data_IF_038185940365
#
_entry.id   IF_038185940365
#
_cell.length_a   1.000
_cell.length_b   1.000
_cell.length_c   1.000
_cell.angle_alpha   90.00
_cell.angle_beta   90.00
_cell.angle_gamma   90.00
#
_symmetry.space_group_name_H-M   'P 1'
#
loop_
_entity.id
_entity.type
_entity.pdbx_description
1 polymer ?
#
# COMPACT_ATOMS: atom_id res chain seq x y z
N UNK A 1 -51.01 19.57 -5.21
CA UNK A 1 -50.28 18.57 -4.75
C UNK A 1 -48.64 19.25 -4.81
N UNK A 2 -48.16 19.92 -3.84
CA UNK A 2 -47.09 20.27 -3.43
C UNK A 2 -45.96 19.03 -2.87
N UNK A 3 -45.13 18.85 -4.19
CA UNK A 3 -44.58 17.72 -4.30
C UNK A 3 -42.90 18.24 -3.47
N UNK A 4 -42.76 18.12 -2.35
CA UNK A 4 -41.24 18.28 -2.15
C UNK A 4 -40.25 17.26 -2.11
N UNK A 5 -39.45 17.91 -2.77
CA UNK A 5 -38.13 17.45 -2.87
C UNK A 5 -36.76 17.37 -2.41
N UNK A 6 -36.97 16.33 -1.20
CA UNK A 6 -35.49 16.23 -0.81
C UNK A 6 -34.15 15.84 -0.88
N UNK A 7 -33.50 16.47 -0.73
CA UNK A 7 -31.82 16.12 -1.29
C UNK A 7 -30.95 16.00 -0.09
N UNK A 8 -30.53 14.84 -0.19
CA UNK A 8 -29.61 14.28 0.83
C UNK A 8 -28.27 14.50 0.16
N UNK A 9 -26.89 15.06 0.51
CA UNK A 9 -26.35 15.35 -0.14
C UNK A 9 -25.02 14.58 0.76
N UNK A 10 -24.22 13.58 0.61
CA UNK A 10 -23.08 13.15 1.58
C UNK A 10 -21.58 12.95 0.30
N UNK A 11 -20.97 13.72 0.95
CA UNK A 11 -19.46 14.12 0.38
C UNK A 11 -18.52 14.45 1.71
N UNK A 12 -17.30 14.72 0.87
CA UNK A 12 -15.91 15.51 1.93
C UNK A 12 -15.22 16.43 1.17
N UNK A 13 -15.80 17.57 1.33
CA UNK A 13 -14.94 19.27 0.51
C UNK A 13 -13.27 18.80 1.03
N UNK A 14 -13.14 18.30 1.88
CA UNK A 14 -11.83 17.94 2.04
C UNK A 14 -10.78 17.32 1.00
N UNK A 15 -11.71 16.04 0.38
CA UNK A 15 -10.85 15.30 -0.69
C UNK A 15 -11.36 16.26 -2.35
N UNK A 16 -10.57 15.30 -3.20
CA UNK A 16 -10.66 15.34 -4.42
C UNK A 16 -11.62 16.52 -4.78
N UNK A 17 -11.60 17.53 -5.85
CA UNK A 17 -13.00 17.95 -6.58
C UNK A 17 -12.83 17.43 -7.57
N UNK A 18 -13.97 17.83 -8.53
CA UNK A 18 -14.25 17.43 -9.65
C UNK A 18 -13.03 17.84 -10.90
N UNK A 19 -12.70 16.80 -11.53
CA UNK A 19 -11.86 16.91 -12.83
C UNK A 19 -12.52 17.84 -14.01
N UNK A 20 -11.67 19.13 -14.14
CA UNK A 20 -11.81 19.94 -15.12
C UNK A 20 -10.86 20.03 -15.84
N UNK A 21 -10.67 18.98 -17.42
CA UNK A 21 -9.68 19.20 -18.24
C UNK A 21 -9.77 20.34 -18.87
N UNK A 22 -10.14 20.94 -19.08
CA UNK A 22 -10.14 22.43 -19.30
C UNK A 22 -9.57 23.80 -18.52
N UNK A 23 -8.38 23.73 -18.56
CA UNK A 23 -7.36 24.40 -17.58
C UNK A 23 -8.16 26.24 -17.21
N UNK A 24 -8.59 26.74 -18.72
CA UNK A 24 -9.45 27.97 -18.44
C UNK A 24 -10.73 27.76 -17.32
N UNK A 25 -11.30 26.62 -18.04
CA UNK A 25 -12.87 26.71 -17.28
C UNK A 25 -11.98 26.57 -15.43
N UNK A 26 -11.47 25.53 -15.18
CA UNK A 26 -11.24 25.18 -14.24
C UNK A 26 -10.63 26.73 -13.22
N UNK A 27 -9.54 27.74 -13.81
CA UNK A 27 -9.23 29.02 -12.71
C UNK A 27 -10.23 29.98 -13.19
N UNK A 28 -10.75 29.96 -14.02
CA UNK A 28 -12.01 31.26 -14.35
C UNK A 28 -13.44 31.21 -14.17
N UNK A 29 -13.86 29.76 -14.18
CA UNK A 29 -15.31 30.22 -14.09
C UNK A 29 -15.92 28.90 -12.64
N UNK A 30 -14.59 28.78 -11.85
CA UNK A 30 -15.33 28.29 -10.61
C UNK A 30 -15.59 26.65 -10.74
N UNK A 31 -15.44 26.34 -12.15
CA UNK A 31 -16.09 24.95 -12.00
C UNK A 31 -15.22 23.61 -11.19
N UNK A 32 -14.49 24.10 -11.01
CA UNK A 32 -13.55 22.94 -9.95
C UNK A 32 -14.16 23.03 -8.13
N UNK A 33 -15.48 24.06 -8.08
CA UNK A 33 -15.58 23.94 -6.91
C UNK A 33 -17.28 23.04 -6.91
N UNK A 34 -17.75 21.65 -6.61
CA UNK A 34 -18.47 21.02 -6.38
C UNK A 34 -19.56 21.59 -6.00
N UNK A 35 -21.08 21.05 -6.68
CA UNK A 35 -22.10 21.71 -5.87
C UNK A 35 -22.21 21.35 -4.35
N UNK A 36 -21.81 20.39 -3.66
CA UNK A 36 -21.39 20.23 -2.31
C UNK A 36 -20.69 21.27 -1.67
N UNK A 37 -19.62 21.37 -2.17
CA UNK A 37 -18.85 22.41 -1.47
C UNK A 37 -19.26 24.27 -1.54
N UNK A 38 -20.06 24.38 -2.81
CA UNK A 38 -20.54 25.82 -2.55
C UNK A 38 -21.74 25.51 -1.91
N UNK A 39 -22.78 24.14 -1.40
CA UNK A 39 -24.00 24.78 -0.67
C UNK A 39 -23.26 24.82 1.24
N UNK A 40 -22.10 23.67 1.34
CA UNK A 40 -21.35 23.94 2.63
C UNK A 40 -20.42 25.91 2.76
N UNK A 41 -20.09 26.35 1.63
CA UNK A 41 -19.69 27.92 1.64
C UNK A 41 -21.36 28.45 2.14
N UNK A 42 -22.09 28.27 1.02
CA UNK A 42 -23.32 29.32 1.17
C UNK A 42 -24.11 29.12 2.79
N UNK A 43 -23.52 28.45 3.70
CA UNK A 43 -23.95 27.95 4.76
C UNK A 43 -25.03 27.21 4.98
N UNK A 44 -25.55 26.35 4.07
CA UNK A 44 -26.36 24.85 4.09
C UNK A 44 -26.37 24.65 5.36
N UNK A 45 -27.01 23.88 5.81
CA UNK A 45 -26.76 23.19 7.28
C UNK A 45 -26.54 21.56 6.92
N UNK A 46 -25.40 21.11 7.77
CA UNK A 46 -24.48 20.20 7.33
C UNK A 46 -24.68 19.62 8.59
N UNK A 47 -24.55 18.02 8.73
CA UNK A 47 -24.00 17.25 9.45
C UNK A 47 -22.83 16.92 9.70
N UNK A 48 -21.88 16.76 10.39
CA UNK A 48 -19.96 16.33 9.97
C UNK A 48 -19.88 15.25 10.88
N UNK A 49 -19.80 14.01 10.30
CA UNK A 49 -19.00 12.78 10.39
C UNK A 49 -17.94 13.02 11.70
N UNK A 50 -17.27 13.11 12.39
CA UNK A 50 -16.36 13.81 13.51
C UNK A 50 -15.87 12.57 13.91
N UNK A 51 -15.44 11.27 13.26
CA UNK A 51 -15.15 10.14 14.09
C UNK A 51 -14.82 8.78 12.34
N UNK A 52 -13.43 8.66 11.84
CA UNK A 52 -12.81 7.89 10.91
C UNK A 52 -13.19 6.26 11.52
N UNK A 53 -13.49 5.70 10.83
CA UNK A 53 -13.32 4.50 10.97
C UNK A 53 -12.66 3.28 10.08
N UNK A 54 -11.45 3.78 9.56
CA UNK A 54 -10.79 3.43 8.18
C UNK A 54 -9.59 2.92 8.90
N UNK A 55 -9.24 3.70 9.73
CA UNK A 55 -7.21 3.77 9.55
C UNK A 55 -6.59 3.88 10.92
N UNK A 56 -5.51 3.32 11.28
CA UNK A 56 -5.07 3.31 12.59
C UNK A 56 -4.95 4.71 13.12
N UNK A 57 -5.02 4.90 14.46
CA UNK A 57 -5.06 6.68 14.70
C UNK A 57 -3.68 6.94 14.09
N UNK A 58 -2.53 6.49 14.70
CA UNK A 58 -1.50 6.98 13.94
C UNK A 58 -1.29 7.31 12.22
N UNK A 59 -1.87 6.80 11.57
CA UNK A 59 -1.84 7.29 10.06
C UNK A 59 -3.00 7.98 10.15
N UNK A 60 -4.23 7.86 10.93
CA UNK A 60 -4.84 9.59 10.94
C UNK A 60 -4.27 10.32 10.84
N UNK A 61 -3.33 10.47 12.23
CA UNK A 61 -2.79 11.58 12.39
C UNK A 61 -1.94 12.70 10.96
N UNK A 62 -1.91 11.76 10.12
CA UNK A 62 -1.54 12.38 8.58
C UNK A 62 -2.34 13.82 8.21
N UNK A 63 -3.46 12.94 7.95
CA UNK A 63 -4.23 13.97 7.65
C UNK A 63 -6.06 14.46 8.08
N UNK A 64 -5.80 14.00 9.73
CA UNK A 64 -6.72 14.64 10.69
C UNK A 64 -6.93 16.09 10.85
N UNK A 65 -5.39 16.76 10.74
CA UNK A 65 -5.72 17.91 10.65
C UNK A 65 -6.06 19.52 9.64
N UNK A 66 -6.30 18.47 8.76
CA UNK A 66 -7.47 19.32 7.85
C UNK A 66 -8.90 19.16 8.05
N UNK A 67 -9.67 18.47 9.17
CA UNK A 67 -10.85 18.85 9.71
C UNK A 67 -10.37 19.39 11.25
N UNK A 68 -12.08 19.59 11.52
CA UNK A 68 -11.89 20.45 12.69
C UNK A 68 -12.06 19.44 13.58
N UNK A 69 -12.95 18.59 13.84
CA UNK A 69 -12.45 17.36 15.00
C UNK A 69 -12.99 16.15 14.37
N UNK A 70 -11.52 15.44 13.77
CA UNK A 70 -11.82 13.60 13.11
C UNK A 70 -11.16 12.95 14.27
N UNK A 71 -11.92 12.27 15.38
CA UNK A 71 -11.65 11.28 16.14
C UNK A 71 -11.42 9.88 15.21
N UNK A 72 -11.70 8.92 16.06
CA UNK A 72 -11.59 7.31 15.42
C UNK A 72 -12.30 6.76 16.44
N UNK A 73 -13.50 5.90 15.54
CA UNK A 73 -14.74 5.07 16.27
C UNK A 73 -13.70 3.38 17.23
N UNK A 74 -14.33 3.52 18.06
CA UNK A 74 -13.97 2.45 18.98
C UNK A 74 -13.42 0.94 18.16
N UNK A 75 -14.19 0.89 17.44
CA UNK A 75 -13.76 -0.65 16.47
C UNK A 75 -11.70 0.01 16.22
N UNK A 76 -11.82 1.16 15.72
CA UNK A 76 -10.23 1.16 15.42
C UNK A 76 -9.25 1.45 16.33
N UNK A 77 -9.77 1.95 17.52
CA UNK A 77 -9.34 1.89 18.70
C UNK A 77 -8.59 0.62 20.08
N UNK A 78 -9.99 -0.30 20.06
CA UNK A 78 -9.89 -1.42 20.30
C UNK A 78 -9.44 -2.83 19.69
N UNK A 79 -10.02 -2.56 18.50
CA UNK A 79 -9.45 -4.08 17.86
C UNK A 79 -8.19 -4.57 17.55
N UNK A 80 -7.87 -5.97 18.08
CA UNK A 80 -6.51 -6.64 17.60
C UNK A 80 -5.87 -5.89 16.28
N UNK A 81 -6.58 -6.06 15.30
CA UNK A 81 -6.04 -5.99 14.10
C UNK A 81 -4.65 -4.31 14.01
N UNK A 82 -5.69 -3.25 14.70
CA UNK A 82 -5.07 -2.14 14.57
C UNK A 82 -3.85 -1.57 15.74
N UNK A 83 -4.26 -2.65 16.43
CA UNK A 83 -2.85 -2.48 17.81
C UNK A 83 -2.04 -3.43 17.35
N UNK A 84 -2.01 -4.38 16.72
CA UNK A 84 -0.87 -5.35 16.33
C UNK A 84 0.00 -4.23 15.05
N UNK A 85 1.64 -4.68 15.51
CA UNK A 85 2.34 -4.01 14.66
C UNK A 85 2.47 -4.70 13.12
N UNK A 86 3.01 -4.08 12.16
CA UNK A 86 3.12 -4.69 10.92
C UNK A 86 4.45 -5.82 11.10
N UNK A 87 4.21 -6.85 11.12
CA UNK A 87 5.43 -7.64 10.94
C UNK A 87 6.24 -7.06 10.14
N UNK A 88 7.86 -7.42 10.36
CA UNK A 88 8.93 -7.23 9.88
C UNK A 88 9.03 -5.90 9.60
N UNK A 89 8.42 -4.59 9.84
CA UNK A 89 8.69 -3.91 9.87
C UNK A 89 8.70 -2.70 11.14
N UNK A 90 9.65 -2.08 11.23
CA UNK A 90 9.04 -1.01 12.41
C UNK A 90 8.20 -0.03 12.98
N UNK A 91 7.93 0.14 12.06
CA UNK A 91 6.77 1.48 11.93
C UNK A 91 5.98 0.99 10.88
N UNK A 92 4.10 1.45 11.50
CA UNK A 92 2.93 1.35 10.89
C UNK A 92 2.77 2.16 9.76
N UNK A 93 3.36 3.55 9.97
CA UNK A 93 3.59 4.21 8.52
C UNK A 93 5.17 4.74 8.53
N UNK A 94 5.69 5.15 7.61
CA UNK A 94 7.03 5.20 7.55
C UNK A 94 7.34 6.32 5.51
N UNK A 95 8.03 7.60 6.29
CA UNK A 95 8.01 8.25 4.68
C UNK A 95 9.67 7.83 4.18
N UNK A 96 10.28 7.45 3.14
CA UNK A 96 11.39 7.13 2.91
C UNK A 96 11.76 7.81 1.70
N UNK A 97 12.82 8.60 2.42
CA UNK A 97 14.26 8.93 1.17
C UNK A 97 14.35 8.12 0.06
N UNK A 98 14.12 8.68 -1.46
CA UNK A 98 14.76 7.88 -2.68
C UNK A 98 15.22 9.25 -3.10
N UNK A 99 16.95 8.61 -3.41
CA UNK A 99 17.66 9.54 -3.41
C UNK A 99 18.08 9.42 -5.19
N UNK A 100 18.75 9.98 -6.23
CA UNK A 100 18.90 9.55 -7.67
C UNK A 100 19.26 8.21 -7.98
N UNK A 101 18.76 7.44 -8.47
CA UNK A 101 19.09 6.28 -9.25
C UNK A 101 20.37 6.69 -10.07
N UNK A 102 21.38 6.48 -10.67
CA UNK A 102 22.62 6.58 -11.70
C UNK A 102 22.62 7.95 -11.64
N UNK A 103 22.16 8.91 -10.86
CA UNK A 103 22.18 10.45 -11.14
C UNK A 103 21.06 10.68 -11.83
N UNK A 104 20.02 10.08 -11.31
CA UNK A 104 18.81 10.41 -12.44
C UNK A 104 17.21 10.27 -11.44
N UNK A 105 16.76 11.14 -11.47
CA UNK A 105 15.42 11.62 -10.36
C UNK A 105 14.39 11.13 -11.34
N UNK A 106 13.29 11.83 -11.39
CA UNK A 106 12.37 11.83 -12.37
C UNK A 106 12.73 11.90 -13.89
N UNK A 107 11.84 11.19 -14.62
CA UNK A 107 12.16 11.41 -15.97
C UNK A 107 10.64 11.87 -16.89
N UNK A 108 10.65 12.28 -18.00
CA UNK A 108 9.41 12.68 -18.69
C UNK A 108 9.49 12.47 -20.12
N UNK A 109 9.07 10.83 -20.55
CA UNK A 109 9.25 10.33 -22.08
C UNK A 109 8.45 11.08 -22.91
N UNK A 110 7.26 11.76 -22.29
CA UNK A 110 6.25 12.73 -23.26
C UNK A 110 5.62 13.68 -21.91
N UNK A 111 4.99 14.72 -22.67
CA UNK A 111 4.76 15.48 -21.74
C UNK A 111 3.29 15.03 -20.91
N UNK A 112 3.49 15.81 -19.82
CA UNK A 112 2.47 15.23 -18.59
C UNK A 112 2.83 13.72 -18.16
N UNK A 113 4.16 12.94 -18.39
CA UNK A 113 4.23 11.71 -18.08
C UNK A 113 4.77 11.88 -17.44
N UNK A 114 5.30 11.56 -16.24
CA UNK A 114 6.55 12.04 -15.25
C UNK A 114 6.25 10.23 -14.54
N UNK A 115 7.26 9.58 -14.53
CA UNK A 115 8.71 8.36 -14.20
C UNK A 115 9.64 8.77 -13.34
N UNK A 116 9.53 7.68 -12.28
CA UNK A 116 10.94 7.73 -11.33
C UNK A 116 11.35 6.24 -11.38
N UNK A 117 12.40 5.37 -11.79
CA UNK A 117 12.46 4.26 -11.95
C UNK A 117 13.18 3.81 -10.57
N UNK A 118 14.05 4.69 -9.97
CA UNK A 118 14.46 4.37 -8.42
C UNK A 118 13.36 4.33 -7.27
N UNK A 119 12.11 4.88 -7.38
CA UNK A 119 10.71 4.72 -6.45
C UNK A 119 10.15 3.42 -7.34
N UNK A 120 9.95 3.42 -8.88
CA UNK A 120 9.39 2.37 -9.00
C UNK A 120 9.78 0.69 -8.28
N UNK A 121 11.29 0.57 -8.54
CA UNK A 121 12.33 -0.54 -8.16
C UNK A 121 11.75 -0.90 -6.69
N UNK A 122 12.31 0.63 -5.92
CA UNK A 122 12.14 0.78 -4.42
C UNK A 122 10.64 0.16 -3.84
N UNK A 123 9.96 0.60 -4.57
CA UNK A 123 7.91 0.36 -4.34
C UNK A 123 7.99 -1.49 -4.37
N UNK A 124 8.30 -1.66 -5.47
CA UNK A 124 8.28 -3.05 -6.03
C UNK A 124 9.20 -4.19 -5.01
N UNK A 125 10.53 -3.65 -4.71
CA UNK A 125 11.16 -4.80 -3.93
C UNK A 125 10.87 -4.81 -2.30
N UNK A 126 9.73 -3.35 -2.00
CA UNK A 126 8.99 -3.33 -0.56
C UNK A 126 7.92 -4.70 -1.07
N UNK A 127 7.26 -4.15 -1.88
CA UNK A 127 5.70 -5.36 -1.87
C UNK A 127 5.90 -6.64 -2.07
N UNK A 128 7.58 -7.15 -2.43
CA UNK A 128 8.22 -8.51 -2.55
C UNK A 128 8.47 -9.14 -1.30
N UNK A 129 9.35 -8.07 -0.74
CA UNK A 129 9.24 -8.24 0.74
C UNK A 129 8.04 -8.51 1.74
N UNK A 130 6.99 -7.70 1.61
CA UNK A 130 5.92 -7.77 1.99
C UNK A 130 5.32 -9.18 1.77
N UNK A 131 5.51 -9.42 0.10
CA UNK A 131 5.05 -10.90 0.24
C UNK A 131 5.62 -12.22 0.62
N UNK A 132 7.26 -11.88 0.95
CA UNK A 132 7.87 -12.77 1.06
C UNK A 132 7.61 -13.37 3.14
N UNK A 133 7.56 -11.97 3.25
CA UNK A 133 7.25 -12.06 5.13
C UNK A 133 5.75 -12.81 5.09
N UNK A 134 4.96 -13.03 4.43
CA UNK A 134 3.36 -13.82 4.64
C UNK A 134 2.56 -12.82 4.07
N UNK A 135 2.80 -11.10 3.71
CA UNK A 135 1.57 -10.67 3.49
C UNK A 135 0.60 -11.22 2.35
N UNK A 136 -0.42 -11.37 2.60
CA UNK A 136 -1.68 -11.87 1.09
C UNK A 136 -1.54 -10.46 0.23
N UNK A 137 -1.54 -10.89 -1.11
CA UNK A 137 -1.33 -9.81 -2.13
C UNK A 137 -2.75 -8.74 -2.35
N UNK A 138 -3.44 -9.32 -2.12
CA UNK A 138 -4.79 -8.84 -1.89
C UNK A 138 -5.14 -7.67 -0.94
N UNK A 139 -3.95 -7.92 -0.20
CA UNK A 139 -4.39 -6.64 1.45
C UNK A 139 -3.09 -5.75 0.92
N UNK A 140 -2.88 -5.49 -0.26
CA UNK A 140 -1.72 -4.74 -0.45
C UNK A 140 -1.70 -4.11 -1.74
N UNK A 141 -1.96 -2.31 -2.07
CA UNK A 141 -2.15 -1.62 -2.75
C UNK A 141 -0.99 -0.54 -3.36
N UNK A 142 -0.47 -0.42 -4.65
CA UNK A 142 0.55 0.30 -4.79
C UNK A 142 0.14 1.43 -5.40
N UNK A 143 -0.04 2.37 -5.08
CA UNK A 143 -0.39 4.09 -5.71
C UNK A 143 0.57 4.93 -6.00
N UNK A 144 0.55 6.05 -6.77
CA UNK A 144 1.06 7.29 -7.22
C UNK A 144 0.06 7.70 -7.50
N UNK A 145 0.89 9.27 -7.99
CA UNK A 145 0.32 10.61 -8.24
C UNK A 145 0.23 10.72 -9.89
N UNK A 146 0.87 9.82 -10.40
CA UNK A 146 1.11 10.15 -12.15
C UNK A 146 0.79 8.49 -12.94
N UNK A 147 -0.02 8.93 -13.94
CA UNK A 147 -0.02 8.05 -15.16
C UNK A 147 1.40 7.12 -15.42
N UNK A 148 1.94 7.90 -15.80
CA UNK A 148 3.24 7.48 -15.96
C UNK A 148 4.01 6.42 -15.10
N UNK A 149 4.03 6.88 -14.19
CA UNK A 149 4.72 6.42 -12.79
C UNK A 149 3.47 4.68 -12.66
N UNK A 150 2.36 4.56 -12.71
CA UNK A 150 1.81 3.76 -12.24
C UNK A 150 1.97 2.88 -13.44
N UNK A 151 2.16 3.36 -14.96
CA UNK A 151 2.38 1.95 -15.90
C UNK A 151 4.07 1.67 -15.68
N UNK A 152 4.57 2.20 -15.51
CA UNK A 152 6.28 2.00 -14.98
C UNK A 152 6.27 1.04 -13.93
N UNK A 153 5.99 0.92 -12.74
CA UNK A 153 5.28 0.47 -11.61
C UNK A 153 4.97 -0.92 -12.44
N UNK A 154 3.50 -1.43 -13.15
CA UNK A 154 2.97 -1.88 -13.79
C UNK A 154 4.39 -3.08 -14.66
N UNK A 155 4.94 -2.04 -15.43
CA UNK A 155 5.78 -2.93 -15.51
C UNK A 155 6.90 -4.01 -15.18
N UNK A 156 7.29 -3.27 -14.06
CA UNK A 156 8.46 -3.48 -13.23
C UNK A 156 7.95 -4.98 -12.29
N UNK A 157 6.49 -4.60 -12.17
CA UNK A 157 5.70 -5.80 -11.18
C UNK A 157 5.55 -6.75 -12.42
N UNK A 158 5.47 -6.98 -13.52
CA UNK A 158 5.35 -7.61 -14.42
C UNK A 158 6.44 -8.92 -14.64
N UNK A 159 7.53 -8.15 -15.01
CA UNK A 159 8.74 -8.45 -14.65
C UNK A 159 9.51 -9.29 -13.46
N UNK A 160 9.25 -8.70 -12.18
CA UNK A 160 9.59 -9.37 -11.26
C UNK A 160 8.44 -10.21 -10.43
N UNK A 161 7.86 -9.93 -10.77
CA UNK A 161 6.16 -10.82 -9.47
C UNK A 161 5.34 -11.48 -10.27
N UNK A 162 5.01 -11.63 -11.90
CA UNK A 162 3.99 -12.22 -12.19
C UNK A 162 4.19 -13.57 -12.29
N UNK A 163 5.19 -13.88 -12.74
CA UNK A 163 5.63 -15.78 -12.49
C UNK A 163 6.03 -15.69 -12.10
N UNK A 164 5.93 -15.23 -10.44
CA UNK A 164 6.87 -15.57 -9.38
C UNK A 164 5.76 -16.11 -8.12
N UNK A 165 5.59 -17.33 -8.11
CA UNK A 165 4.14 -18.03 -7.16
C UNK A 165 4.32 -17.98 -5.71
N UNK A 166 5.61 -17.19 -5.03
CA UNK A 166 5.61 -16.81 -4.08
C UNK A 166 5.65 -15.33 -3.81
N UNK A 167 5.38 -14.79 -5.03
CA UNK A 167 5.23 -13.20 -4.67
C UNK A 167 3.55 -13.14 -5.39
N UNK A 168 3.69 -13.32 -6.57
CA UNK A 168 2.08 -12.50 -7.75
C UNK A 168 2.24 -11.00 -7.71
N UNK A 169 1.07 -10.32 -8.17
CA UNK A 169 0.58 -9.23 -8.12
C UNK A 169 -0.07 -8.87 -7.49
N UNK A 170 0.28 -7.49 -6.62
CA UNK A 170 -0.23 -6.79 -5.80
C UNK A 170 -2.45 -6.70 -5.80
N UNK A 171 -3.21 -6.26 -5.19
CA UNK A 171 -4.57 -6.36 -5.68
C UNK A 171 -4.67 -5.18 -6.69
N UNK A 172 -4.01 -4.26 -6.20
CA UNK A 172 -4.35 -2.90 -7.44
C UNK A 172 -2.90 -2.02 -7.15
N UNK A 173 -2.45 -1.83 -9.07
CA UNK A 173 -1.89 -0.71 -9.29
C UNK A 173 -2.54 0.67 -9.48
N UNK A 174 -2.54 1.96 -9.11
CA UNK A 174 -3.18 3.11 -9.53
C UNK A 174 -3.22 4.28 -9.04
N UNK A 175 -3.62 5.47 -9.90
CA UNK A 175 -3.59 6.25 -9.40
C UNK A 175 -4.50 6.78 -8.47
N UNK A 176 -3.73 7.61 -7.38
CA UNK A 176 -4.83 8.37 -6.33
C UNK A 176 -6.10 8.75 -6.34
N UNK A 177 -6.20 9.24 -7.76
CA UNK A 177 -7.74 10.29 -8.52
C UNK A 177 -8.46 8.85 -8.66
N UNK A 178 -8.09 7.77 -9.29
CA UNK A 178 -8.59 6.61 -9.79
C UNK A 178 -8.99 5.61 -8.57
N UNK A 179 -8.09 5.79 -7.40
CA UNK A 179 -8.46 5.05 -6.16
C UNK A 179 -8.99 5.79 -4.88
N UNK A 180 -9.59 7.17 -5.32
CA UNK A 180 -10.79 7.52 -4.22
C UNK A 180 -11.89 6.78 -4.12
N UNK A 181 -12.63 6.68 -3.20
CA UNK A 181 -13.27 5.64 -2.64
C UNK A 181 -13.23 4.47 -2.30
N UNK A 182 -11.79 3.65 -2.86
CA UNK A 182 -11.25 2.63 -2.47
C UNK A 182 -10.16 2.24 -1.15
N UNK A 183 -9.91 1.48 -0.58
CA UNK A 183 -9.28 1.32 0.31
C UNK A 183 -8.39 -0.20 0.87
N UNK A 184 -7.42 0.03 1.26
CA UNK A 184 -6.50 -1.39 1.66
C UNK A 184 -5.73 -1.39 2.82
N UNK A 185 -5.57 -2.68 3.24
CA UNK A 185 -4.68 -2.49 4.38
C UNK A 185 -3.35 -1.91 4.72
N UNK A 186 -2.99 -2.35 3.48
CA UNK A 186 -1.67 -1.77 2.69
C UNK A 186 -1.41 -1.14 2.10
N UNK A 187 -0.77 0.42 1.66
CA UNK A 187 -0.34 1.04 1.61
C UNK A 187 1.06 1.44 0.66
N UNK A 188 1.42 0.86 -0.46
CA UNK A 188 2.87 2.00 -1.30
C UNK A 188 2.84 3.02 -1.82
N UNK A 189 3.29 3.85 -1.44
CA UNK A 189 2.74 4.90 -2.12
C UNK A 189 3.90 5.97 -2.93
N UNK A 190 4.31 5.97 -3.92
CA UNK A 190 5.14 7.01 -5.09
C UNK A 190 4.64 8.10 -5.01
N UNK A 191 5.32 9.67 -4.88
CA UNK A 191 5.37 10.43 -5.10
C UNK A 191 5.85 11.04 -6.66
N UNK A 192 6.79 10.03 -7.06
CA UNK A 192 7.29 10.34 -8.19
C UNK A 192 8.78 11.82 -8.48
N UNK A 193 7.68 12.66 -8.25
CA UNK A 193 8.52 13.85 -8.62
C UNK A 193 9.92 14.65 -7.84
N UNK A 194 10.78 14.84 -8.12
CA UNK A 194 12.34 15.34 -7.56
C UNK A 194 12.56 17.06 -8.17
N UNK A 195 11.89 17.32 -9.27
CA UNK A 195 11.91 18.90 -9.33
C UNK A 195 10.84 19.79 -8.78
N UNK A 196 9.70 19.33 -9.15
CA UNK A 196 8.61 20.41 -8.72
C UNK A 196 7.79 19.36 -8.06
N UNK A 197 6.50 19.71 -6.94
CA UNK A 197 5.87 19.03 -6.10
C UNK A 197 4.54 18.98 -7.10
N UNK A 198 4.29 19.51 -7.95
CA UNK A 198 3.42 19.01 -8.65
C UNK A 198 1.86 18.74 -8.36
N UNK A 199 1.20 17.76 -8.85
CA UNK A 199 -0.13 17.64 -9.02
C UNK A 199 -0.59 17.94 -6.80
N UNK A 200 0.30 17.21 -6.10
CA UNK A 200 0.32 17.38 -4.83
C UNK A 200 0.73 18.80 -4.19
N UNK A 201 0.68 19.39 -4.59
CA UNK A 201 0.81 20.92 -4.31
C UNK A 201 -0.85 21.08 -3.83
N UNK A 202 -1.83 20.47 -4.54
CA UNK A 202 -3.09 20.08 -4.24
C UNK A 202 -2.88 19.30 -2.61
N UNK A 203 -3.51 20.04 -2.18
CA UNK A 203 -3.60 19.25 -0.47
C UNK A 203 -4.72 18.19 -0.21
N UNK A 204 -5.67 17.94 -1.60
CA UNK A 204 -6.92 17.57 -1.05
C UNK A 204 -6.29 16.42 -1.91
N UNK A 205 -5.38 16.04 -2.78
CA UNK A 205 -4.87 14.94 -3.51
C UNK A 205 -3.86 13.94 -2.32
N UNK A 206 -3.49 14.83 -1.30
CA UNK A 206 -2.31 14.09 -0.45
C UNK A 206 -3.09 13.91 0.74
N UNK A 207 -4.47 13.89 1.14
CA UNK A 207 -5.67 13.74 2.41
C UNK A 207 -6.16 12.78 2.03
N UNK A 208 -6.36 12.66 0.35
CA UNK A 208 -7.15 11.30 0.06
C UNK A 208 -5.83 9.75 -0.27
N UNK A 209 -4.32 10.39 -1.12
CA UNK A 209 -3.46 9.00 -0.67
C UNK A 209 -3.61 9.07 0.83
N UNK A 210 -2.97 9.72 1.67
CA UNK A 210 -3.01 8.64 3.28
C UNK A 210 -3.92 8.09 3.65
N UNK A 211 -5.62 8.82 3.55
CA UNK A 211 -6.36 8.09 3.98
C UNK A 211 -6.93 6.91 3.13
N UNK A 212 -6.10 6.00 2.48
CA UNK A 212 -6.72 4.96 1.97
C UNK A 212 -5.87 3.67 2.52
N UNK A 213 -4.67 3.85 3.08
CA UNK A 213 -4.52 2.84 4.11
C UNK A 213 -5.27 2.58 5.84
N UNK A 214 -5.32 1.49 5.94
CA UNK A 214 -5.68 0.74 6.97
C UNK A 214 -4.60 0.29 8.33
N UNK A 215 -3.97 -0.03 8.06
CA UNK A 215 -3.24 -0.72 8.69
C UNK A 215 -1.46 -0.37 8.69
N UNK A 216 -1.20 0.03 7.62
CA UNK A 216 0.10 0.19 7.38
C UNK A 216 -0.06 1.57 5.73
N UNK A 217 1.54 2.31 5.91
CA UNK A 217 1.32 3.31 4.66
C UNK A 217 3.03 3.33 4.45
N UNK A 218 3.65 3.34 3.83
CA UNK A 218 4.74 3.55 3.20
C UNK A 218 4.79 4.81 1.73
N UNK A 219 5.49 5.07 2.22
CA UNK A 219 5.78 6.26 0.97
C UNK A 219 6.84 6.95 0.79
N UNK A 220 7.12 6.75 -0.40
CA UNK A 220 8.39 7.01 -1.26
C UNK A 220 8.62 8.12 -1.78
N UNK A 221 9.61 9.33 -1.43
CA UNK A 221 9.46 9.83 -2.26
C UNK A 221 10.90 10.77 -1.91
N UNK A 222 11.30 11.71 -2.97
CA UNK A 222 12.34 13.25 -2.79
C UNK A 222 12.19 14.06 -1.44
N UNK A 223 12.49 13.47 -0.46
CA UNK A 223 11.70 14.35 0.74
C UNK A 223 12.23 15.52 1.22
N UNK A 224 12.89 16.40 0.65
CA UNK A 224 13.62 17.42 0.88
C UNK A 224 12.89 18.38 -0.05
N UNK A 225 12.42 17.86 -1.60
CA UNK A 225 11.26 18.76 -2.34
C UNK A 225 9.95 18.65 -1.76
N UNK A 226 9.07 17.99 -1.19
CA UNK A 226 7.73 17.70 -0.61
C UNK A 226 7.88 18.36 0.62
N UNK A 227 9.03 18.56 1.92
CA UNK A 227 9.28 18.99 3.11
C UNK A 227 9.32 20.19 3.19
N UNK A 228 9.79 21.04 1.80
CA UNK A 228 9.42 22.50 1.32
C UNK A 228 8.43 23.07 0.91
N UNK A 229 7.05 22.45 0.68
CA UNK A 229 6.20 22.75 -0.06
C UNK A 229 4.96 23.12 1.47
N UNK A 230 5.00 24.31 1.26
CA UNK A 230 3.98 24.99 2.73
C UNK A 230 2.68 24.42 2.52
N UNK A 231 2.04 23.95 1.58
CA UNK A 231 0.66 23.59 1.72
C UNK A 231 0.77 21.89 2.17
N UNK A 232 2.34 21.01 2.15
CA UNK A 232 2.22 19.87 2.19
C UNK A 232 2.93 19.87 3.94
N UNK A 233 3.27 20.77 4.97
CA UNK A 233 3.99 20.86 5.89
C UNK A 233 3.46 20.27 6.59
N UNK A 234 2.14 20.00 7.05
CA UNK A 234 1.65 19.49 8.35
C UNK A 234 1.70 18.43 8.10
N UNK A 235 1.21 17.67 7.04
CA UNK A 235 1.77 16.74 7.16
C UNK A 235 3.13 15.90 7.29
N UNK A 236 3.83 16.80 6.50
CA UNK A 236 5.32 16.49 6.20
C UNK A 236 5.88 16.38 7.62
N UNK A 237 5.71 17.33 8.52
CA UNK A 237 6.49 17.42 10.07
C UNK A 237 6.03 16.35 10.70
N UNK A 238 4.88 15.70 10.63
CA UNK A 238 4.58 14.50 11.15
C UNK A 238 5.33 12.85 10.45
N UNK A 239 5.33 12.76 9.11
CA UNK A 239 6.20 12.20 8.89
C UNK A 239 7.57 12.01 8.54
N UNK A 240 8.21 13.37 8.96
CA UNK A 240 9.70 13.81 9.19
C UNK A 240 9.84 13.29 10.91
N UNK A 241 9.59 12.60 11.47
CA UNK A 241 9.41 12.73 13.00
C UNK A 241 10.02 11.40 13.13
N UNK A 242 9.65 10.25 12.00
CA UNK A 242 10.29 8.57 11.84
C UNK A 242 11.31 9.11 11.01
N UNK A 243 12.50 7.71 11.09
CA UNK A 243 13.75 8.08 10.04
C UNK A 243 13.05 7.73 8.71
N UNK A 244 13.88 8.56 8.02
CA UNK A 244 13.66 8.93 6.46
C UNK A 244 14.36 7.65 5.71
N UNK A 245 15.24 6.68 6.40
CA UNK A 245 15.85 4.63 5.78
C UNK A 245 14.79 4.58 6.00
N UNK A 246 14.17 3.44 5.26
CA UNK A 246 13.62 2.33 5.73
C UNK A 246 13.74 1.23 6.60
N UNK A 247 13.25 1.14 7.54
CA UNK A 247 13.33 0.64 9.08
C UNK A 247 12.23 -1.15 8.76
N UNK A 248 13.31 -1.63 8.61
CA UNK A 248 13.00 -3.83 8.61
C UNK A 248 13.44 -4.42 9.67
N UNK A 249 12.02 -5.79 10.04
CA UNK A 249 12.64 -6.35 10.82
C UNK A 249 12.58 -8.21 10.33
N UNK A 250 13.41 -8.65 9.40
CA UNK A 250 13.07 -9.60 8.35
C UNK A 250 12.68 -11.24 9.69
N UNK A 251 13.28 -10.73 10.80
CA UNK A 251 13.64 -12.19 11.31
C UNK A 251 12.05 -11.85 12.72
N UNK A 252 10.94 -11.00 12.53
CA UNK A 252 9.60 -11.03 13.18
C UNK A 252 8.97 -11.92 12.89
N UNK A 253 8.63 -12.89 13.11
CA UNK A 253 7.43 -14.02 12.60
C UNK A 253 6.02 -12.98 12.18
N UNK A 254 5.39 -13.78 11.24
CA UNK A 254 4.00 -13.36 11.02
C UNK A 254 2.81 -14.46 11.08
N UNK A 255 2.12 -14.43 12.15
CA UNK A 255 1.38 -12.91 12.42
C UNK A 255 2.58 -12.71 13.75
N UNK A 256 2.73 -11.39 14.37
CA UNK A 256 3.73 -10.89 15.41
C UNK A 256 2.39 -10.88 16.59
N UNK A 257 3.03 -10.79 17.46
CA UNK A 257 2.48 -10.72 18.92
C UNK A 257 3.07 -8.97 19.12
N UNK A 258 3.78 -7.93 18.71
CA UNK A 258 4.15 -6.85 18.90
C UNK A 258 3.08 -5.69 18.88
N UNK A 259 2.62 -4.96 19.64
CA UNK A 259 1.75 -3.75 19.81
C UNK A 259 2.27 -2.86 18.63
N UNK A 260 1.54 -2.19 18.36
CA UNK A 260 1.90 -1.08 17.14
C UNK A 260 2.60 0.02 17.86
N UNK A 261 2.62 -0.04 19.15
CA UNK A 261 2.99 0.94 20.08
C UNK A 261 4.46 0.86 20.44
N UNK A 262 5.08 -0.20 20.41
CA UNK A 262 6.44 -0.94 20.57
C UNK A 262 7.29 -0.67 19.67
N UNK A 263 8.14 0.01 19.14
CA UNK A 263 9.40 0.28 18.87
C UNK A 263 9.86 -1.26 18.48
N UNK A 264 10.04 -1.87 16.82
CA UNK A 264 11.17 -2.75 17.00
C UNK A 264 12.29 -2.98 17.51
N UNK A 265 13.36 -4.04 18.76
CA UNK A 265 14.21 -4.17 19.32
C UNK A 265 15.49 -3.79 18.41
N UNK A 266 16.02 -3.92 17.12
CA UNK A 266 17.00 -4.24 16.58
C UNK A 266 16.83 -4.41 14.67
N UNK A 267 16.42 -2.98 14.08
CA UNK A 267 15.65 -2.91 12.72
C UNK A 267 17.11 -2.96 12.00
N UNK A 268 17.08 -3.43 10.70
CA UNK A 268 17.83 -3.52 9.31
C UNK A 268 17.79 -2.31 8.93
N UNK A 269 18.50 -1.49 8.75
CA UNK A 269 18.68 -0.43 8.12
C UNK A 269 18.62 -0.07 6.64
N UNK A 270 17.35 0.02 5.83
CA UNK A 270 18.16 -0.09 4.33
C UNK A 270 17.99 1.48 3.62
N UNK A 271 19.29 1.92 3.16
CA UNK A 271 20.05 3.10 2.58
C UNK A 271 19.21 3.50 1.37
N UNK A 272 19.35 2.30 0.76
CA UNK A 272 18.90 3.01 -0.90
C UNK A 272 18.12 1.77 -1.53
N UNK A 273 17.12 1.82 -3.07
CA UNK A 273 16.98 0.92 -3.30
C UNK A 273 17.92 0.09 -4.16
N UNK A 274 18.93 -0.15 -4.50
CA UNK A 274 20.08 -1.44 -4.92
C UNK A 274 20.39 -1.93 -3.43
N UNK A 275 20.39 -1.29 -2.46
CA UNK A 275 20.38 -2.19 -1.49
C UNK A 275 19.24 -2.82 -1.05
N UNK A 276 18.04 -2.70 -1.05
CA UNK A 276 16.83 -3.59 -0.90
C UNK A 276 16.60 -4.37 -1.88
N UNK A 277 16.99 -4.07 -2.97
CA UNK A 277 17.02 -4.93 -4.52
C UNK A 277 17.89 -6.15 -3.70
N UNK A 278 19.04 -6.01 -3.67
CA UNK A 278 20.28 -7.17 -3.17
C UNK A 278 19.37 -8.00 -1.97
N UNK A 279 18.91 -7.66 -0.75
CA UNK A 279 18.46 -7.93 0.26
C UNK A 279 16.82 -8.79 0.13
N UNK A 280 16.37 -8.51 -0.87
CA UNK A 280 15.21 -9.33 -1.20
C UNK A 280 15.45 -10.07 -2.14
N UNK A 281 16.49 -10.35 -2.88
CA UNK A 281 17.06 -11.46 -3.86
C UNK A 281 17.40 -12.39 -2.90
N UNK A 282 18.45 -11.83 -2.05
CA UNK A 282 19.13 -12.86 -0.87
C UNK A 282 17.90 -13.63 -0.34
N UNK A 283 17.10 -12.61 0.48
CA UNK A 283 15.66 -12.89 1.34
C UNK A 283 15.20 -14.27 0.66
N UNK A 284 14.58 -13.92 -0.83
CA UNK A 284 13.95 -14.77 -1.58
C UNK A 284 14.64 -16.19 -1.57
N UNK A 285 15.95 -16.37 -1.98
CA UNK A 285 16.42 -17.40 -2.12
C UNK A 285 16.75 -18.29 -0.83
N UNK A 286 16.69 -17.79 0.07
CA UNK A 286 16.41 -18.50 1.66
C UNK A 286 14.97 -18.81 1.94
N UNK A 287 14.26 -18.17 1.63
CA UNK A 287 12.77 -18.62 1.43
C UNK A 287 12.54 -19.77 0.83
N UNK A 288 12.82 -19.59 -0.70
CA UNK A 288 12.91 -20.94 -1.35
C UNK A 288 13.68 -21.95 -0.95
N UNK A 289 15.06 -21.83 -0.16
CA UNK A 289 15.86 -23.10 0.99
C UNK A 289 14.72 -23.50 1.47
N UNK A 290 14.08 -22.72 2.85
CA UNK A 290 13.42 -23.06 3.74
C UNK A 290 12.12 -24.16 3.57
N UNK A 291 11.34 -23.60 2.25
CA UNK A 291 10.65 -24.61 1.65
C UNK A 291 10.71 -25.98 1.05
N UNK A 292 12.25 -25.17 0.47
CA UNK A 292 12.52 -27.12 -0.28
C UNK A 292 12.59 -28.21 0.83
N UNK A 293 13.41 -27.84 1.68
CA UNK A 293 14.00 -28.50 3.15
C UNK A 293 12.60 -28.99 3.72
N UNK A 294 11.37 -27.87 3.80
CA UNK A 294 10.06 -28.72 4.74
C UNK A 294 9.80 -29.44 4.01
N UNK A 295 9.58 -29.41 2.07
CA UNK A 295 9.32 -30.57 1.61
C UNK A 295 9.63 -31.43 1.55
N UNK A 296 11.38 -31.85 1.38
CA UNK A 296 11.52 -32.65 1.70
C UNK A 296 11.78 -33.52 3.29
N UNK A 297 11.50 -33.02 4.38
CA UNK A 297 11.42 -33.51 5.64
C UNK A 297 9.80 -34.06 5.12
N UNK A 298 8.99 -33.35 4.86
CA UNK A 298 7.60 -33.79 4.78
C UNK A 298 7.60 -35.06 3.95
N UNK A 299 8.19 -35.34 2.86
CA UNK A 299 8.15 -36.71 1.73
C UNK A 299 8.83 -37.88 2.89
N UNK A 300 9.84 -37.45 3.75
CA UNK A 300 10.49 -38.20 4.36
C UNK A 300 9.65 -39.23 5.51
N UNK A 301 8.51 -38.30 6.03
CA UNK A 301 7.92 -38.31 6.94
C UNK A 301 6.55 -39.19 6.47
N UNK A 302 6.60 -39.37 5.47
CA UNK A 302 4.87 -40.08 4.97
C UNK A 302 5.14 -41.93 5.05
N UNK A 303 4.32 -42.38 5.80
CA UNK A 303 4.62 -43.87 5.96
C UNK A 303 4.49 -44.24 4.31
N UNK A 304 5.46 -45.07 4.49
CA UNK A 304 5.68 -45.74 2.95
C UNK A 304 4.16 -46.72 2.88
N UNK A 305 4.27 -46.73 1.38
CA UNK A 305 2.97 -47.71 1.00
C UNK A 305 2.92 -48.99 1.52
N UNK A 306 2.02 -49.53 2.00
CA UNK A 306 1.78 -50.52 2.12
C UNK A 306 1.72 -51.62 1.01
N UNK A 307 3.16 -52.25 0.93
CA UNK A 307 2.98 -53.28 -0.50
C UNK A 307 1.65 -53.89 -0.43
N UNK A 308 0.94 -53.86 -1.45
CA UNK A 308 0.26 -55.30 -1.70
C UNK A 308 0.98 -56.44 -2.37
N UNK A 309 1.07 -57.26 -0.56
CA UNK A 309 1.50 -58.74 -1.24
C UNK A 309 0.22 -58.97 -2.10
N UNK A 310 1.07 -59.45 -3.20
CA UNK A 310 0.29 -60.78 -4.47
C UNK A 310 0.56 -61.63 -3.78
N UNK A 311 -0.43 -62.40 -3.02
CA UNK A 311 -0.44 -63.98 -2.54
C UNK A 311 -1.19 -64.71 -4.20
N UNK A 312 -0.13 -64.93 -4.69
CA UNK A 312 -0.21 -66.32 -5.38
C UNK A 312 -1.00 -67.23 -4.87
N UNK A 313 -2.06 -67.69 -4.99
CA UNK A 313 -2.61 -68.77 -4.30
C UNK A 313 -3.20 -69.48 -5.41
N UNK A 314 -2.72 -70.36 -5.81
CA UNK A 314 -2.73 -71.93 -6.98
C UNK A 314 -4.20 -72.11 -6.84
N UNK A 315 -4.40 -72.57 -8.46
CA UNK A 315 -5.34 -73.26 -9.08
C UNK A 315 -5.84 -74.61 -8.40
N UNK A 316 -7.58 -74.96 -8.39
CA UNK A 316 -7.57 -76.31 -8.80
C UNK A 316 -9.35 -76.54 -9.32
N UNK A 317 -9.32 -76.66 -10.61
CA UNK A 317 -10.47 -77.27 -10.97
C UNK A 317 -10.62 -78.65 -10.39
N UNK A 318 -12.24 -79.19 -9.98
CA UNK A 318 -12.93 -79.55 -11.11
C UNK A 318 -14.14 -79.54 -11.18
N UNK A 319 -15.01 -79.73 -12.52
CA UNK A 319 -15.59 -81.32 -12.68
C UNK A 319 -17.25 -80.63 -12.28
N UNK A 320 -17.97 -80.56 -13.02
CA UNK A 320 -19.27 -81.32 -13.59
C UNK A 320 -20.74 -81.53 -12.75
N UNK A 321 -21.59 -81.33 -13.24
CA UNK A 321 -22.95 -81.56 -13.49
C UNK A 321 -24.25 -81.06 -13.53
N UNK A 322 -24.89 -80.42 -14.17
CA UNK A 322 -26.41 -80.67 -14.76
C UNK A 322 -26.74 -79.33 -14.90
#
# INVERSE_FOLDING_TARGET
>A
MIVFFRWIMIGDHHQLPPVVKNMAFEKFSNMEQSLFTRLVRLGVPTIDLDAQGRSRPSICSLYNWRYKSLGNLPHVLNSPDYRTANAGFSFDYQLINVPDFNGVGESQPSPFFYQNLAEAEYVVHVYMYMRLMGYEAHKISILTTYNGQKALIKDVCNARCANNPLIGMPHKIATVDKYQGQQNDFILLSLVRTYNVGHLRDVRRLVVAMSRARLGLYVFARVTLFKNCFELQPAFNILTKRPLLLHLCPTEPRPTNRMASVTAPTPMIVYDMPMMSKFVADFYQQKVSEIKSLQAKLAASAPGDIQRSTGEGAARHPGDDR
#
